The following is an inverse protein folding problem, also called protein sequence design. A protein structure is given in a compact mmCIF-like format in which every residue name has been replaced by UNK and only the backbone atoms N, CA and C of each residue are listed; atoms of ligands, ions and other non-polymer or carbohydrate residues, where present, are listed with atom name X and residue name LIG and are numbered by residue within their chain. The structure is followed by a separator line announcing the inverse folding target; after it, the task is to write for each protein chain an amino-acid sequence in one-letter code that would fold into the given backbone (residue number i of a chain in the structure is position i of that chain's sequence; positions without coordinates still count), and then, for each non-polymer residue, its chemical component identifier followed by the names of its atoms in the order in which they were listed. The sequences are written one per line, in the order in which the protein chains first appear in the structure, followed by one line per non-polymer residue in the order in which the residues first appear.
data_IF_034782407086
#
_entry.id   IF_034782407086
#
_cell.length_a   1.000
_cell.length_b   1.000
_cell.length_c   1.000
_cell.angle_alpha   90.00
_cell.angle_beta   90.00
_cell.angle_gamma   90.00
#
_symmetry.space_group_name_H-M   'P 1'
#
loop_
_entity.id
_entity.type
_entity.pdbx_description
1 polymer ?
#
# COMPACT_ATOMS: atom_id res chain seq x y z
N UNK A 1 21.41 -14.36 -7.82
CA UNK A 1 20.51 -12.83 -7.99
C UNK A 1 18.94 -13.03 -8.18
N UNK A 2 17.95 -13.37 -7.53
CA UNK A 2 17.21 -14.17 -7.73
C UNK A 2 16.03 -12.68 -8.92
N UNK A 3 15.45 -13.14 -9.75
CA UNK A 3 14.73 -11.71 -10.72
C UNK A 3 13.47 -11.27 -9.93
N UNK A 4 13.85 -9.95 -9.69
CA UNK A 4 13.03 -9.20 -9.00
C UNK A 4 11.34 -8.91 -10.14
N UNK A 5 10.38 -10.03 -9.73
CA UNK A 5 9.15 -9.26 -10.50
C UNK A 5 7.75 -8.28 -9.90
N UNK A 6 7.91 -7.26 -10.78
CA UNK A 6 6.85 -6.00 -10.35
C UNK A 6 5.50 -6.69 -10.70
N UNK A 7 4.12 -6.47 -9.69
CA UNK A 7 2.82 -6.98 -10.37
C UNK A 7 2.33 -4.98 -10.01
N UNK A 8 1.23 -4.93 -11.35
CA UNK A 8 -0.10 -3.74 -10.58
C UNK A 8 -0.71 -4.41 -9.48
N UNK A 9 -1.25 -3.70 -8.60
CA UNK A 9 -1.77 -3.75 -7.37
C UNK A 9 -3.73 -3.89 -8.08
N UNK A 10 -3.95 -5.08 -8.14
CA UNK A 10 -5.30 -5.19 -7.87
C UNK A 10 -6.06 -6.15 -6.24
N UNK A 11 -7.52 -6.12 -7.02
CA UNK A 11 -7.81 -6.62 -5.38
C UNK A 11 -7.42 -8.25 -5.14
N UNK A 12 -7.31 -8.80 -6.13
CA UNK A 12 -6.47 -10.00 -5.96
C UNK A 12 -5.00 -10.05 -4.61
N UNK A 13 -4.15 -9.15 -5.10
CA UNK A 13 -3.13 -8.41 -4.46
C UNK A 13 -3.30 -8.24 -3.22
N UNK A 14 -4.81 -8.03 -2.30
CA UNK A 14 -4.53 -7.50 -1.21
C UNK A 14 -3.88 -7.49 -0.18
N UNK A 15 -4.32 -9.21 0.29
CA UNK A 15 -3.27 -9.64 1.04
C UNK A 15 -1.78 -10.03 1.36
N UNK A 16 -1.26 -9.70 0.06
CA UNK A 16 0.09 -9.33 -0.36
C UNK A 16 0.70 -7.81 0.08
N UNK A 17 -0.31 -6.89 -0.16
CA UNK A 17 -0.01 -5.19 0.11
C UNK A 17 -0.15 -4.72 1.85
N UNK A 18 -1.08 -5.73 2.46
CA UNK A 18 -1.08 -5.77 3.77
C UNK A 18 -0.16 -6.28 4.46
N UNK A 19 0.49 -7.87 4.22
CA UNK A 19 1.83 -8.63 4.81
C UNK A 19 2.80 -7.43 4.35
N UNK A 20 3.05 -7.05 3.43
CA UNK A 20 4.32 -5.89 3.09
C UNK A 20 3.86 -4.79 4.31
N UNK A 21 2.95 -3.92 4.51
CA UNK A 21 2.71 -2.58 5.14
C UNK A 21 2.78 -3.25 7.06
N UNK A 22 2.08 -4.62 7.27
CA UNK A 22 2.51 -5.18 8.24
C UNK A 22 3.66 -5.52 8.59
N UNK A 23 4.51 -5.68 8.26
CA UNK A 23 6.19 -6.29 8.64
C UNK A 23 7.40 -5.79 7.74
N UNK A 24 7.15 -5.19 6.71
CA UNK A 24 8.63 -5.23 6.03
C UNK A 24 8.52 -3.37 5.73
N UNK A 25 7.87 -2.63 4.83
CA UNK A 25 7.52 -1.73 4.69
C UNK A 25 8.27 -0.64 5.95
N UNK A 26 7.88 -0.78 6.95
CA UNK A 26 8.49 0.14 8.15
C UNK A 26 9.17 -0.89 9.31
N UNK A 27 9.92 -2.13 9.08
CA UNK A 27 10.96 -2.99 9.62
C UNK A 27 11.97 -1.84 10.86
N UNK A 28 12.41 -1.04 10.05
CA UNK A 28 13.28 -0.02 10.59
C UNK A 28 12.94 1.36 10.98
N UNK A 29 11.18 1.55 10.73
CA UNK A 29 11.43 2.82 11.41
C UNK A 29 9.31 2.30 11.61
N UNK A 30 9.62 1.79 13.09
CA UNK A 30 8.20 0.88 13.10
C UNK A 30 7.46 2.45 13.74
N UNK A 31 7.61 3.75 14.30
CA UNK A 31 6.93 4.67 14.56
C UNK A 31 6.20 5.18 13.09
N UNK A 32 6.32 4.99 11.98
CA UNK A 32 5.49 5.24 10.94
C UNK A 32 4.49 4.17 10.35
N UNK A 33 4.73 3.09 11.05
CA UNK A 33 4.23 1.65 10.62
C UNK A 33 2.31 2.08 10.65
N UNK A 34 1.76 3.21 11.16
CA UNK A 34 0.47 3.56 11.47
C UNK A 34 0.06 3.98 10.04
N UNK A 35 1.16 4.72 8.96
CA UNK A 35 0.84 5.09 8.02
C UNK A 35 0.24 4.34 6.94
N UNK A 36 0.34 2.95 6.48
CA UNK A 36 0.19 2.11 5.47
C UNK A 36 0.04 2.80 3.76
N UNK A 37 1.36 3.95 3.71
CA UNK A 37 1.08 5.20 2.65
C UNK A 37 -0.08 5.75 2.41
N UNK A 38 -1.48 5.99 3.57
CA UNK A 38 -2.82 6.52 3.25
C UNK A 38 -2.11 8.06 3.91
N UNK A 39 -1.21 8.19 4.36
CA UNK A 39 -0.24 9.67 5.51
C UNK A 39 -0.67 10.81 4.28
N UNK A 40 -0.33 10.50 2.75
CA UNK A 40 -0.63 11.16 2.14
C UNK A 40 -2.03 11.79 1.38
N UNK A 41 -3.05 10.90 2.24
CA UNK A 41 -4.26 11.04 1.14
C UNK A 41 -5.62 11.03 2.35
N UNK A 42 -4.85 10.52 3.70
CA UNK A 42 -6.15 10.41 4.84
C UNK A 42 -5.27 10.93 6.50
N UNK A 43 -6.05 11.61 7.12
CA UNK A 43 -5.50 11.41 8.90
C UNK A 43 -5.66 10.24 9.15
N UNK A 44 -4.27 10.24 9.98
CA UNK A 44 -3.45 8.90 10.79
C UNK A 44 -4.28 8.55 11.81
N UNK A 45 -5.10 7.06 11.75
CA UNK A 45 -5.87 6.69 12.90
C UNK A 45 -5.83 5.76 13.72
N UNK A 46 -4.58 5.15 13.41
CA UNK A 46 -3.96 4.32 14.24
C UNK A 46 -3.76 3.26 13.03
N UNK A 47 -3.16 2.23 13.48
CA UNK A 47 -2.75 1.17 12.55
C UNK A 47 -3.50 0.14 12.15
N UNK A 48 -4.39 -0.25 12.95
CA UNK A 48 -6.19 -1.07 12.93
C UNK A 48 -6.93 -0.73 11.92
N UNK A 49 -7.01 1.23 12.25
CA UNK A 49 -8.20 1.93 11.16
C UNK A 49 -7.53 1.88 9.96
N UNK A 50 -6.14 1.97 9.91
CA UNK A 50 -5.54 2.41 8.89
C UNK A 50 -5.22 1.05 7.94
N UNK A 51 -5.13 -0.01 8.61
CA UNK A 51 -5.19 -1.39 7.76
C UNK A 51 -6.70 -1.55 7.23
N UNK A 52 -7.17 -1.31 8.02
CA UNK A 52 -8.89 -1.76 7.67
C UNK A 52 -9.52 -0.71 6.01
N UNK A 53 -8.93 0.52 6.50
CA UNK A 53 -9.19 1.44 5.58
C UNK A 53 -8.61 0.84 3.73
N UNK A 54 -7.29 0.68 4.52
CA UNK A 54 -6.27 0.32 2.88
C UNK A 54 -6.88 -1.17 2.00
N UNK A 55 -7.38 -1.83 3.12
CA UNK A 55 -7.98 -3.37 2.52
C UNK A 55 -9.21 -2.88 2.39
N UNK A 56 -10.23 -2.33 2.62
CA UNK A 56 -11.26 -1.35 1.16
C UNK A 56 -11.01 -1.06 0.22
N UNK A 57 -10.50 0.47 0.23
CA UNK A 57 -9.58 1.06 -0.49
C UNK A 57 -8.97 0.23 -1.99
N UNK A 58 -8.50 -1.29 -1.87
CA UNK A 58 -7.61 -2.23 -2.25
C UNK A 58 -8.68 -2.71 -3.00
N UNK A 59 -9.60 -2.94 -2.33
CA UNK A 59 -11.02 -4.38 -2.61
C UNK A 59 -12.30 -3.41 -3.80
N UNK A 60 -11.83 -2.04 -3.56
CA UNK A 60 -13.12 -1.10 -4.63
C UNK A 60 -11.90 -0.61 -5.63
N UNK A 61 -10.99 -0.78 -5.76
CA UNK A 61 -10.07 -0.27 -6.56
C UNK A 61 -9.64 0.80 -7.24
N UNK A 62 -9.62 1.45 -5.49
CA UNK A 62 -9.25 3.12 -5.28
C UNK A 62 -7.69 3.22 -5.05
N UNK A 63 -7.03 2.41 -4.74
CA UNK A 63 -5.38 2.94 -4.59
C UNK A 63 -4.93 1.91 -5.91
N UNK A 64 -4.14 2.44 -6.43
CA UNK A 64 -3.19 2.29 -7.67
C UNK A 64 -1.97 2.22 -7.19
N UNK A 65 -1.19 1.19 -7.80
CA UNK A 65 0.24 1.18 -7.60
C UNK A 65 0.99 -0.01 -8.45
N UNK A 66 1.98 -0.36 -7.70
CA UNK A 66 2.62 -1.59 -7.71
C UNK A 66 3.38 -2.19 -6.89
N UNK A 67 3.27 -3.75 -6.73
CA UNK A 67 4.03 -4.44 -5.74
C UNK A 67 5.35 -5.14 -6.25
N UNK A 68 6.75 -4.93 -5.48
CA UNK A 68 7.44 -5.84 -5.66
C UNK A 68 7.76 -6.89 -5.56
N UNK A 69 7.94 -7.94 -5.72
CA UNK A 69 8.56 -9.34 -5.55
C UNK A 69 9.47 -9.89 -5.60
N UNK A 70 9.98 -10.44 -4.42
CA UNK A 70 11.31 -11.48 -4.39
C UNK A 70 11.10 -12.62 -3.69
N UNK A 71 11.58 -13.42 -4.98
CA UNK A 71 10.69 -15.01 -4.19
C UNK A 71 9.94 -15.59 -4.12
N UNK A 72 8.74 -14.64 -4.11
CA UNK A 72 7.14 -14.49 -4.33
C UNK A 72 7.25 -13.69 -3.19
N UNK A 73 7.92 -13.26 -2.06
CA UNK A 73 7.27 -12.35 -1.30
C UNK A 73 7.66 -10.74 -1.38
N UNK A 74 6.63 -10.21 -0.99
CA UNK A 74 6.41 -8.67 -1.44
C UNK A 74 7.63 -7.83 -0.35
N UNK A 75 8.22 -7.26 -1.54
CA UNK A 75 9.64 -6.54 -0.65
C UNK A 75 9.80 -4.77 -1.01
N UNK A 76 8.57 -4.55 -1.81
CA UNK A 76 8.26 -3.66 -2.26
C UNK A 76 7.79 -2.37 -2.65
N UNK A 77 6.71 -1.48 -2.54
CA UNK A 77 5.32 -0.62 -2.97
C UNK A 77 5.94 0.37 -3.65
N UNK A 78 4.86 1.31 -4.73
CA UNK A 78 5.36 1.88 -5.54
C UNK A 78 3.52 2.36 -5.61
N UNK A 79 3.06 3.47 -5.31
CA UNK A 79 2.12 4.44 -5.29
C UNK A 79 2.49 5.09 -6.79
N UNK A 80 1.23 4.90 -7.76
CA UNK A 80 1.57 5.37 -9.37
C UNK A 80 0.38 4.64 -9.94
N UNK A 81 -0.12 5.99 -10.39
CA UNK A 81 -1.78 6.30 -10.82
C UNK A 81 -1.30 7.51 -11.81
N UNK A 82 -2.66 7.09 -13.12
CA UNK A 82 -2.65 8.15 -13.90
C UNK A 82 -3.47 9.43 -13.20
N UNK A 83 -2.97 10.93 -13.37
CA UNK A 83 -2.78 12.11 -12.26
C UNK A 83 -4.84 12.38 -12.50
N UNK A 84 -5.30 11.89 -13.17
CA UNK A 84 -7.14 11.86 -13.14
C UNK A 84 -7.43 10.87 -12.43
N UNK A 85 -6.57 9.58 -12.19
CA UNK A 85 -7.19 8.72 -10.82
C UNK A 85 -6.51 8.68 -9.36
N UNK A 86 -5.17 9.09 -9.26
CA UNK A 86 -5.04 9.35 -8.19
C UNK A 86 -5.93 10.38 -6.87
N UNK A 87 -6.37 8.99 -6.31
CA UNK A 87 -6.91 10.27 -5.25
C UNK A 87 -6.57 11.09 -4.35
N UNK A 88 -6.82 12.43 -5.15
CA UNK A 88 -6.24 13.86 -4.01
C UNK A 88 -7.53 13.63 -2.63
N UNK A 89 -6.57 13.90 -1.94
CA UNK A 89 -7.51 14.71 -0.86
C UNK A 89 -8.34 15.94 -1.09
N UNK A 90 -9.21 15.61 -1.63
CA UNK A 90 -9.88 16.90 -2.19
C UNK A 90 -10.28 18.09 -0.25
N UNK A 91 -9.07 18.80 -0.32
CA UNK A 91 -9.30 20.02 0.50
C UNK A 91 -10.60 20.58 0.78
N UNK A 92 -11.32 19.94 1.66
CA UNK A 92 -12.70 21.55 1.69
C UNK A 92 -12.15 22.20 3.46
#
# INVERSE_FOLDING_TARGET
MSELVVKELTPSLRDDSLLFFDGVAFADNPDWSDCYCSLYHFANKGKAESRRQASSLIDDDRIHGFLAYDNGKPVGWCNAAPRTESVRSSTS
#
